data_IF_532294726444
#
_entry.id   IF_532294726444
#
_cell.length_a   1.000
_cell.length_b   1.000
_cell.length_c   1.000
_cell.angle_alpha   90.00
_cell.angle_beta   90.00
_cell.angle_gamma   90.00
#
_symmetry.space_group_name_H-M   'P 1'
#
loop_
_entity.id
_entity.type
_entity.pdbx_description
1 polymer ?
#
# COMPACT_ATOMS: atom_id res chain seq x y z
N UNK A 1 -54.95 -49.11 -35.02
CA UNK A 1 -55.21 -48.37 -33.42
C UNK A 1 -53.50 -48.27 -33.10
N UNK A 2 -53.54 -47.90 -31.84
CA UNK A 2 -51.79 -47.76 -31.29
C UNK A 2 -51.03 -48.50 -31.12
N UNK A 3 -49.77 -48.57 -30.52
CA UNK A 3 -49.12 -48.28 -29.62
C UNK A 3 -47.61 -48.64 -30.20
N UNK A 4 -46.88 -47.79 -28.97
CA UNK A 4 -45.62 -47.32 -28.88
C UNK A 4 -44.69 -48.33 -27.95
N UNK A 5 -43.44 -48.87 -28.47
CA UNK A 5 -42.42 -49.37 -27.29
C UNK A 5 -40.97 -49.33 -28.03
N UNK A 6 -40.35 -48.95 -27.51
CA UNK A 6 -38.42 -48.99 -27.39
C UNK A 6 -38.31 -50.37 -27.12
N UNK A 7 -36.98 -50.58 -27.58
CA UNK A 7 -35.70 -50.53 -26.49
C UNK A 7 -34.83 -52.17 -27.82
N UNK A 8 -34.42 -51.57 -28.11
CA UNK A 8 -32.92 -52.64 -28.69
C UNK A 8 -31.79 -52.14 -27.81
N UNK A 9 -31.83 -52.96 -26.86
CA UNK A 9 -30.55 -52.34 -26.21
C UNK A 9 -29.33 -53.07 -26.17
N UNK A 10 -27.83 -52.80 -26.31
CA UNK A 10 -26.85 -53.44 -25.37
C UNK A 10 -25.59 -54.29 -27.18
N UNK A 11 -25.31 -52.72 -27.60
CA UNK A 11 -24.32 -53.08 -28.88
C UNK A 11 -23.55 -53.41 -27.39
N UNK A 12 -22.54 -54.25 -27.55
CA UNK A 12 -21.37 -55.30 -26.99
C UNK A 12 -19.90 -54.39 -26.94
N UNK A 13 -19.59 -53.38 -26.69
CA UNK A 13 -18.46 -52.24 -27.00
C UNK A 13 -17.59 -52.27 -26.01
N UNK A 14 -18.55 -53.35 -24.79
CA UNK A 14 -17.55 -52.76 -23.35
C UNK A 14 -16.16 -54.49 -23.60
N UNK A 15 -15.12 -54.45 -24.14
CA UNK A 15 -13.91 -54.81 -23.86
C UNK A 15 -12.61 -53.55 -23.83
N UNK A 16 -12.83 -52.47 -23.50
CA UNK A 16 -11.78 -51.74 -23.76
C UNK A 16 -11.72 -51.19 -22.77
N UNK A 17 -11.74 -51.30 -21.32
CA UNK A 17 -11.42 -50.08 -19.86
C UNK A 17 -11.00 -50.69 -18.82
N UNK A 18 -9.97 -51.72 -19.69
CA UNK A 18 -8.88 -52.50 -18.45
C UNK A 18 -7.24 -52.11 -19.02
N UNK A 19 -7.36 -51.21 -19.40
CA UNK A 19 -5.93 -50.85 -20.20
C UNK A 19 -5.64 -49.25 -20.32
N UNK A 20 -6.10 -48.44 -19.57
CA UNK A 20 -6.14 -46.99 -19.70
C UNK A 20 -4.86 -46.97 -18.46
N UNK A 21 -4.27 -46.43 -18.54
CA UNK A 21 -3.39 -45.60 -17.29
C UNK A 21 -4.30 -45.17 -16.81
N UNK A 22 -4.41 -45.14 -15.26
CA UNK A 22 -5.14 -44.02 -14.49
C UNK A 22 -3.78 -43.06 -13.84
N UNK A 23 -3.23 -42.20 -14.36
CA UNK A 23 -2.93 -41.14 -14.42
C UNK A 23 -3.11 -39.92 -14.03
N UNK A 24 -4.31 -39.68 -12.73
CA UNK A 24 -5.33 -39.41 -12.39
C UNK A 24 -4.43 -37.97 -11.38
N UNK A 25 -3.95 -37.41 -11.79
CA UNK A 25 -2.60 -36.52 -11.12
C UNK A 25 -2.62 -35.29 -11.54
N UNK A 26 -1.89 -35.39 -13.03
CA UNK A 26 -1.49 -33.98 -13.37
C UNK A 26 -2.74 -33.45 -14.15
N UNK A 27 -4.21 -33.92 -14.51
CA UNK A 27 -5.25 -33.39 -14.88
C UNK A 27 -5.36 -32.31 -14.38
N UNK A 28 -5.69 -33.12 -13.29
CA UNK A 28 -6.35 -31.81 -12.07
C UNK A 28 -5.70 -30.64 -11.70
N UNK A 29 -4.11 -30.89 -11.73
CA UNK A 29 -3.22 -29.54 -11.70
C UNK A 29 -3.03 -28.63 -12.83
N UNK A 30 -3.52 -29.42 -13.80
CA UNK A 30 -3.60 -28.37 -14.97
C UNK A 30 -4.86 -27.76 -15.49
N UNK A 31 -5.81 -28.40 -14.77
CA UNK A 31 -7.08 -27.59 -15.12
C UNK A 31 -7.27 -26.09 -14.19
N UNK A 32 -6.63 -26.57 -12.58
CA UNK A 32 -6.74 -25.90 -11.28
C UNK A 32 -5.89 -24.62 -11.92
N UNK A 33 -4.98 -24.71 -12.85
CA UNK A 33 -3.34 -23.75 -12.68
C UNK A 33 -3.88 -22.57 -14.05
N UNK A 34 -4.91 -23.24 -15.21
CA UNK A 34 -5.11 -23.20 -15.94
C UNK A 34 -6.55 -22.06 -15.70
N UNK A 35 -7.18 -22.87 -15.14
CA UNK A 35 -9.02 -21.91 -14.18
C UNK A 35 -8.27 -21.25 -13.17
N UNK A 36 -7.44 -21.14 -12.37
CA UNK A 36 -6.71 -20.21 -11.64
C UNK A 36 -6.64 -18.81 -12.22
N UNK A 37 -5.38 -19.47 -13.12
CA UNK A 37 -4.42 -18.30 -14.27
C UNK A 37 -5.96 -17.07 -14.79
N UNK A 38 -7.07 -17.81 -15.46
CA UNK A 38 -8.44 -17.18 -16.01
C UNK A 38 -9.04 -16.36 -14.88
N UNK A 39 -9.21 -16.79 -13.92
CA UNK A 39 -9.93 -16.53 -12.47
C UNK A 39 -8.92 -14.94 -12.07
N UNK A 40 -7.92 -15.37 -12.43
CA UNK A 40 -6.82 -14.44 -11.52
C UNK A 40 -6.94 -13.15 -12.45
N UNK A 41 -7.08 -13.68 -13.99
CA UNK A 41 -7.31 -12.66 -14.88
C UNK A 41 -8.56 -11.83 -15.05
N UNK A 42 -9.29 -12.33 -14.94
CA UNK A 42 -10.63 -12.14 -15.05
C UNK A 42 -10.99 -10.91 -13.42
N UNK A 43 -10.27 -11.38 -12.62
CA UNK A 43 -10.36 -10.51 -11.36
C UNK A 43 -9.63 -9.43 -11.32
N UNK A 44 -8.21 -9.49 -11.94
CA UNK A 44 -7.92 -8.43 -12.34
C UNK A 44 -8.31 -7.62 -13.28
N UNK A 45 -8.88 -7.40 -14.18
CA UNK A 45 -9.21 -7.16 -15.18
C UNK A 45 -10.79 -6.44 -14.57
N UNK A 46 -11.56 -7.41 -13.42
CA UNK A 46 -12.78 -6.36 -12.51
C UNK A 46 -12.75 -5.46 -11.64
N UNK A 47 -11.05 -5.78 -11.09
CA UNK A 47 -10.67 -4.68 -10.48
C UNK A 47 -10.30 -3.65 -10.53
N UNK A 48 -9.10 -3.73 -11.90
CA UNK A 48 -8.74 -2.41 -12.89
C UNK A 48 -10.17 -1.71 -13.60
N UNK A 49 -10.98 -2.06 -14.17
CA UNK A 49 -12.20 -1.61 -14.54
C UNK A 49 -12.75 -1.16 -13.15
N UNK A 50 -13.32 -1.04 -12.10
CA UNK A 50 -14.17 -0.94 -10.92
C UNK A 50 -12.77 0.47 -10.01
N UNK A 51 -11.84 0.17 -9.98
CA UNK A 51 -10.71 1.41 -9.52
C UNK A 51 -10.29 2.48 -10.58
N UNK A 52 -10.24 1.97 -11.97
CA UNK A 52 -10.01 3.20 -12.93
C UNK A 52 -11.42 3.80 -13.38
N UNK A 53 -12.60 3.23 -13.34
CA UNK A 53 -14.03 4.09 -13.39
C UNK A 53 -13.66 5.33 -12.19
N UNK A 54 -13.01 5.37 -11.04
CA UNK A 54 -12.91 5.75 -9.68
C UNK A 54 -11.72 6.54 -10.01
N UNK A 55 -10.93 7.38 -11.22
CA UNK A 55 -9.14 7.97 -11.08
C UNK A 55 -9.27 9.10 -10.16
N UNK A 56 -10.66 9.83 -9.70
CA UNK A 56 -9.80 10.50 -8.28
C UNK A 56 -9.95 9.46 -7.02
N UNK A 57 -10.47 8.70 -6.69
CA UNK A 57 -10.17 8.18 -5.99
C UNK A 57 -8.70 7.24 -5.77
N UNK A 58 -8.29 6.54 -7.21
CA UNK A 58 -7.00 5.85 -7.11
C UNK A 58 -5.88 7.14 -6.21
N UNK A 59 -5.90 8.53 -6.92
CA UNK A 59 -4.45 9.27 -6.73
C UNK A 59 -5.32 9.77 -5.10
N UNK A 60 -6.13 9.79 -4.31
CA UNK A 60 -6.53 9.60 -3.27
C UNK A 60 -5.93 8.85 -2.20
N UNK A 61 -6.27 8.00 -2.74
CA UNK A 61 -5.69 6.76 -2.01
C UNK A 61 -4.37 6.41 -1.82
N UNK A 62 -3.60 6.96 -2.93
CA UNK A 62 -2.18 7.08 -3.12
C UNK A 62 -1.86 7.71 -2.31
N UNK A 63 -2.10 9.07 -2.05
CA UNK A 63 -1.69 10.26 -1.05
C UNK A 63 -2.17 9.88 0.23
N UNK A 64 -2.59 8.71 0.52
CA UNK A 64 -3.14 8.66 2.08
C UNK A 64 -1.80 7.70 2.46
N UNK A 65 -1.84 6.96 1.84
CA UNK A 65 -1.10 5.35 1.68
C UNK A 65 0.73 5.99 1.84
N UNK A 66 0.64 7.14 1.03
CA UNK A 66 2.50 7.66 0.84
C UNK A 66 2.18 8.53 2.42
N UNK A 67 1.30 9.59 2.51
CA UNK A 67 1.20 9.99 3.79
C UNK A 67 1.65 9.55 5.05
N UNK A 68 0.81 8.22 5.19
CA UNK A 68 1.17 7.48 6.09
C UNK A 68 2.62 6.75 6.67
N UNK A 69 3.30 6.52 5.63
CA UNK A 69 4.79 6.33 5.44
C UNK A 69 5.61 7.12 5.53
N UNK A 70 5.27 8.42 5.15
CA UNK A 70 6.03 9.53 5.72
C UNK A 70 6.11 9.91 6.48
N UNK A 71 4.52 10.46 7.23
CA UNK A 71 4.66 9.85 8.73
C UNK A 71 5.50 9.01 9.68
N UNK A 72 5.25 7.67 9.38
CA UNK A 72 6.62 7.22 9.73
C UNK A 72 7.92 7.32 9.93
N UNK A 73 8.52 7.65 8.57
CA UNK A 73 9.70 8.61 8.40
C UNK A 73 10.12 9.85 9.63
N UNK A 74 9.17 10.61 9.57
CA UNK A 74 9.05 11.97 10.54
C UNK A 74 8.91 11.37 11.65
N UNK A 75 8.19 10.04 12.41
CA UNK A 75 8.10 9.87 13.30
C UNK A 75 9.98 9.01 14.18
N UNK A 76 10.26 8.45 13.01
CA UNK A 76 11.18 7.44 13.50
C UNK A 76 12.50 8.82 13.88
N UNK A 77 12.71 9.77 12.44
CA UNK A 77 13.58 10.89 12.48
C UNK A 77 13.52 11.59 13.87
N UNK A 78 12.01 11.50 14.69
CA UNK A 78 11.98 12.85 15.78
C UNK A 78 12.07 11.56 16.94
N UNK A 79 11.44 10.70 17.30
CA UNK A 79 11.34 9.46 18.14
C UNK A 79 12.59 8.93 18.50
N UNK A 80 13.16 8.26 17.38
CA UNK A 80 14.33 7.19 17.64
C UNK A 80 15.96 8.38 17.46
N UNK A 81 16.02 9.45 16.72
CA UNK A 81 17.10 10.27 16.91
C UNK A 81 17.32 11.22 17.37
N UNK A 82 16.04 12.59 17.60
CA UNK A 82 16.10 13.95 18.18
C UNK A 82 15.61 13.75 19.85
N UNK A 83 14.70 12.62 20.05
CA UNK A 83 14.33 11.81 21.53
C UNK A 83 15.64 11.97 22.22
N UNK A 84 16.56 10.65 21.81
CA UNK A 84 17.55 10.17 22.54
C UNK A 84 18.96 11.56 22.63
N UNK A 85 18.84 12.15 21.72
CA UNK A 85 19.71 13.30 21.65
C UNK A 85 19.33 14.17 22.56
N UNK A 86 18.23 14.24 22.29
CA UNK A 86 17.67 15.23 23.80
C UNK A 86 17.79 15.41 25.20
N UNK A 87 17.61 13.78 25.48
CA UNK A 87 17.54 12.98 26.69
C UNK A 87 18.51 13.77 27.97
N UNK A 88 19.90 14.01 27.25
CA UNK A 88 20.94 13.98 28.42
C UNK A 88 20.75 15.70 28.35
N UNK A 89 20.21 16.62 27.47
CA UNK A 89 19.92 18.16 28.06
C UNK A 89 18.89 18.20 28.57
N UNK A 90 17.90 16.81 28.33
CA UNK A 90 16.35 16.88 29.91
C UNK A 90 16.90 16.61 30.67
N UNK A 91 17.76 16.36 31.71
CA UNK A 91 17.90 16.37 33.01
C UNK A 91 16.72 15.04 33.32
N UNK A 92 17.01 14.36 33.44
CA UNK A 92 16.13 12.92 33.61
C UNK A 92 14.52 12.56 33.94
N UNK A 93 14.24 13.28 32.44
CA UNK A 93 13.01 13.16 31.81
C UNK A 93 11.47 13.29 32.91
N UNK A 94 11.61 13.30 33.95
CA UNK A 94 10.90 13.57 34.91
C UNK A 94 9.84 14.47 34.93
N UNK A 95 9.32 14.97 34.25
CA UNK A 95 8.33 15.64 33.89
C UNK A 95 7.14 14.98 32.87
N UNK A 96 7.46 13.74 32.14
CA UNK A 96 6.54 13.08 31.82
C UNK A 96 5.70 12.08 32.33
N UNK A 97 6.37 11.98 34.03
CA UNK A 97 5.34 10.78 34.72
C UNK A 97 4.97 11.90 35.64
N UNK A 98 4.72 13.23 35.63
CA UNK A 98 3.97 14.21 36.62
C UNK A 98 2.71 14.01 36.59
N UNK A 99 2.23 13.15 37.51
CA UNK A 99 0.68 12.93 37.64
C UNK A 99 0.36 13.46 38.97
N UNK A 100 -0.98 13.64 38.90
CA UNK A 100 -1.63 14.68 40.24
C UNK A 100 -2.88 13.74 40.44
N UNK A 101 -2.77 13.50 41.51
CA UNK A 101 -4.38 12.99 42.27
C UNK A 101 -4.81 13.62 42.48
N UNK A 102 -6.11 13.92 41.69
CA UNK A 102 -7.17 15.21 41.60
C UNK A 102 -8.71 14.30 42.12
N UNK A 103 -9.55 14.50 42.97
CA UNK A 103 -11.09 13.77 42.96
C UNK A 103 -11.05 12.80 42.42
N UNK A 104 -10.35 11.58 42.97
CA UNK A 104 -10.14 10.28 42.73
C UNK A 104 -9.75 9.68 40.68
N UNK A 105 -9.31 10.79 40.41
CA UNK A 105 -8.57 10.70 39.25
C UNK A 105 -7.30 10.75 39.27
N UNK A 106 -6.38 10.13 37.85
CA UNK A 106 -4.64 10.51 38.10
C UNK A 106 -4.68 11.67 37.01
N UNK A 107 -4.74 13.22 37.08
CA UNK A 107 -4.34 13.83 35.91
C UNK A 107 -2.72 13.52 36.04
N UNK A 108 -2.85 13.18 34.26
CA UNK A 108 -1.54 12.90 33.41
C UNK A 108 -0.86 14.01 33.18
N UNK A 109 -0.92 15.15 34.05
CA UNK A 109 -0.30 16.67 33.43
C UNK A 109 1.23 16.25 32.94
N UNK A 110 2.20 15.39 32.78
CA UNK A 110 3.22 15.16 32.35
C UNK A 110 3.44 14.44 30.93
N UNK A 111 2.36 13.52 30.72
CA UNK A 111 1.75 13.03 29.35
C UNK A 111 1.24 14.23 28.28
N UNK A 112 0.45 14.91 28.65
CA UNK A 112 0.16 16.14 28.22
C UNK A 112 1.43 17.26 27.91
N UNK A 113 2.42 17.49 28.60
CA UNK A 113 3.74 18.31 28.35
C UNK A 113 4.40 17.13 27.07
N UNK A 114 4.61 16.33 27.51
CA UNK A 114 5.25 14.96 26.35
C UNK A 114 4.72 15.60 25.21
N UNK A 115 3.32 15.09 25.02
CA UNK A 115 2.65 15.35 23.58
C UNK A 115 2.95 16.72 22.76
N UNK A 116 2.63 17.83 23.85
CA UNK A 116 3.11 19.10 23.60
C UNK A 116 4.41 19.40 23.03
N UNK A 117 5.40 19.18 23.34
CA UNK A 117 7.27 18.64 23.00
C UNK A 117 7.30 17.95 22.49
N UNK A 118 6.92 16.74 21.93
CA UNK A 118 7.02 16.20 21.06
C UNK A 118 6.53 16.51 19.63
N UNK A 119 5.24 17.51 19.49
CA UNK A 119 4.47 18.09 18.37
C UNK A 119 5.38 19.36 18.08
N UNK A 120 6.00 20.01 18.91
CA UNK A 120 7.01 21.24 18.66
C UNK A 120 8.04 20.88 17.67
N UNK A 121 8.64 19.50 18.87
CA UNK A 121 10.32 19.36 17.72
C UNK A 121 9.55 18.38 16.57
N UNK A 122 8.05 17.84 16.06
CA UNK A 122 8.11 17.03 15.13
C UNK A 122 7.46 17.95 13.90
N UNK A 123 6.93 19.12 14.10
CA UNK A 123 6.59 20.11 13.66
C UNK A 123 8.02 21.22 12.89
N UNK A 124 8.89 21.73 13.84
CA UNK A 124 10.33 21.76 13.78
C UNK A 124 11.37 20.87 12.93
N UNK A 125 11.00 19.72 12.37
CA UNK A 125 11.87 18.93 12.00
C UNK A 125 11.09 19.16 10.32
N UNK A 126 9.77 18.86 10.56
CA UNK A 126 9.23 19.17 9.22
C UNK A 126 9.20 20.12 8.46
N UNK A 127 9.10 21.47 8.95
CA UNK A 127 9.83 22.66 9.12
C UNK A 127 11.17 22.59 7.88
N UNK A 128 12.11 22.11 8.50
CA UNK A 128 13.96 21.74 8.15
C UNK A 128 13.38 21.24 7.07
N UNK A 129 12.52 19.39 6.83
CA UNK A 129 12.61 19.20 5.62
C UNK A 129 11.92 19.15 4.14
N UNK A 130 10.64 20.73 4.50
CA UNK A 130 10.44 21.33 3.35
C UNK A 130 11.16 22.60 3.57
N UNK A 131 12.11 23.11 4.17
CA UNK A 131 13.01 23.80 3.59
C UNK A 131 13.93 23.46 2.87
N UNK A 132 14.80 22.25 3.41
CA UNK A 132 15.16 21.41 2.34
C UNK A 132 15.09 20.89 0.79
N UNK A 133 13.83 20.66 0.82
CA UNK A 133 13.37 20.46 -0.62
C UNK A 133 12.84 21.49 -1.17
N UNK A 134 12.63 22.53 -0.67
CA UNK A 134 12.34 24.19 -1.43
C UNK A 134 13.81 24.18 -2.00
N UNK A 135 14.90 24.02 -1.05
CA UNK A 135 16.00 24.53 -1.39
C UNK A 135 17.00 23.86 -2.89
N UNK A 136 16.50 22.63 -2.63
CA UNK A 136 17.03 21.58 -3.69
C UNK A 136 16.28 21.95 -4.84
N UNK A 137 14.76 21.76 -4.92
CA UNK A 137 13.67 22.36 -6.22
C UNK A 137 14.32 23.82 -7.16
N UNK A 138 14.82 24.17 -6.84
CA UNK A 138 15.14 25.88 -7.44
C UNK A 138 16.50 25.55 -8.10
N UNK A 139 17.15 24.81 -7.37
CA UNK A 139 17.90 24.26 -8.74
C UNK A 139 17.76 23.20 -9.87
N UNK A 140 17.17 22.29 -9.79
CA UNK A 140 16.35 21.53 -10.90
C UNK A 140 15.83 22.47 -11.75
N UNK A 141 14.73 23.69 -11.37
CA UNK A 141 13.86 24.23 -12.54
C UNK A 141 14.47 25.13 -13.20
N UNK A 142 15.62 25.60 -12.98
CA UNK A 142 16.58 26.57 -13.69
C UNK A 142 17.41 25.49 -14.80
N UNK A 143 18.01 24.60 -14.22
CA UNK A 143 18.24 23.58 -15.31
C UNK A 143 17.90 23.44 -17.00
N UNK A 144 16.51 23.32 -16.09
CA UNK A 144 15.49 22.66 -17.71
C UNK A 144 14.99 23.81 -18.04
N UNK A 145 15.33 24.71 -17.53
CA UNK A 145 14.64 26.19 -18.35
C UNK A 145 15.82 26.32 -19.39
N UNK A 146 17.29 26.36 -18.93
CA UNK A 146 18.15 26.81 -19.54
C UNK A 146 18.44 25.66 -21.02
N UNK A 147 17.91 24.08 -20.58
CA UNK A 147 18.04 23.12 -21.60
C UNK A 147 16.86 23.69 -22.62
N UNK A 148 15.84 24.24 -22.35
CA UNK A 148 14.31 24.60 -22.90
C UNK A 148 14.61 25.53 -23.80
N UNK A 149 15.68 26.53 -23.22
CA UNK A 149 15.48 27.48 -24.07
C UNK A 149 17.17 27.33 -25.50
N UNK A 150 18.09 26.21 -25.22
CA UNK A 150 18.96 25.94 -25.65
C UNK A 150 18.51 24.76 -27.05
N UNK A 151 17.15 24.22 -26.96
CA UNK A 151 16.54 23.78 -27.89
C UNK A 151 15.30 24.29 -27.99
N UNK A 152 15.61 25.09 -29.24
CA UNK A 152 14.54 26.14 -30.20
C UNK A 152 13.32 25.54 -30.17
N UNK A 153 11.90 25.11 -30.40
CA UNK A 153 11.06 24.71 -31.15
C UNK A 153 11.10 24.10 -32.50
N UNK A 154 11.95 24.21 -32.86
CA UNK A 154 12.64 23.97 -34.26
C UNK A 154 12.30 22.11 -35.15
N UNK A 155 11.47 21.46 -33.93
CA UNK A 155 11.29 20.04 -33.92
C UNK A 155 9.39 20.22 -34.26
N UNK A 156 8.93 20.84 -34.38
CA UNK A 156 7.55 21.53 -35.05
C UNK A 156 7.51 22.18 -36.05
N UNK A 157 7.90 21.21 -37.14
CA UNK A 157 7.10 21.44 -39.20
C UNK A 157 7.47 20.64 -39.42
#
# INVERSE_FOLDING_TARGET
MAVWAATSTTKSWFPALISAPFETGAFLMDGLTTFAFFMVKRWFREFTDFFFQKGNALNLAIAVVVGTQFQQVVDALTQDLLMPLLNPLIRNGGWEEWVLPYAGGELLLGKAMNVLLNSLIVGWVLFLIVKAINRSQRLTSRGLDQIRSVIPSEAET
#
